data_IF_051664730071
#
_entry.id   IF_051664730071
#
_cell.length_a   1.000
_cell.length_b   1.000
_cell.length_c   1.000
_cell.angle_alpha   90.00
_cell.angle_beta   90.00
_cell.angle_gamma   90.00
#
_symmetry.space_group_name_H-M   'P 1'
#
loop_
_entity.id
_entity.type
_entity.pdbx_description
1 polymer ?
#
# COMPACT_ATOMS: atom_id res chain seq x y z
N UNK A 1 -2.76 -0.10 -8.08
CA UNK A 1 -3.97 -0.83 -7.08
C UNK A 1 -3.85 -0.03 -6.31
N UNK A 2 -4.96 -0.56 -5.14
CA UNK A 2 -4.36 0.36 -3.99
C UNK A 2 -4.79 0.00 -2.68
N UNK A 3 -3.84 -0.60 -2.04
CA UNK A 3 -3.92 -1.56 -1.32
C UNK A 3 -3.59 -0.74 0.54
N UNK A 4 -4.03 -1.68 1.62
CA UNK A 4 -4.39 -0.95 2.90
C UNK A 4 -3.57 -1.97 3.71
N UNK A 5 -2.86 -1.34 4.49
CA UNK A 5 -2.03 -1.97 5.47
C UNK A 5 -2.93 -2.25 6.37
N UNK A 6 -3.57 -3.71 6.89
CA UNK A 6 -4.88 -3.88 7.83
C UNK A 6 -3.93 -3.40 9.39
N UNK A 7 -2.78 -3.31 9.59
CA UNK A 7 -2.26 -3.46 11.25
C UNK A 7 -2.21 -2.10 11.13
N UNK A 8 -1.80 -0.76 10.59
CA UNK A 8 -1.46 0.33 10.41
C UNK A 8 -2.96 1.53 10.67
N UNK A 9 -3.90 0.53 9.42
CA UNK A 9 -4.80 1.19 8.47
C UNK A 9 -4.67 2.28 7.52
N UNK A 10 -3.00 2.24 6.81
CA UNK A 10 -2.34 3.06 6.18
C UNK A 10 -3.01 2.49 5.21
N UNK A 11 -3.28 3.58 3.36
CA UNK A 11 -3.57 3.17 2.81
C UNK A 11 -2.85 3.45 1.40
N UNK A 12 -2.06 2.78 0.73
CA UNK A 12 -0.66 2.62 0.21
C UNK A 12 -1.17 2.75 -1.29
N UNK A 13 -0.59 3.47 -2.50
CA UNK A 13 -0.25 3.04 -3.97
C UNK A 13 0.35 1.55 -3.99
N UNK A 14 -0.75 0.67 -4.25
CA UNK A 14 0.42 -0.61 -5.12
C UNK A 14 0.78 -0.58 -6.22
N UNK A 15 2.06 -1.16 -6.51
CA UNK A 15 2.67 -0.63 -7.53
C UNK A 15 2.84 -2.05 -8.61
N UNK A 16 3.69 -2.19 -9.55
CA UNK A 16 3.10 -3.65 -10.32
C UNK A 16 4.48 -4.12 -9.62
N UNK A 17 4.30 -5.92 -9.28
CA UNK A 17 5.39 -6.26 -8.74
C UNK A 17 5.13 -6.61 -7.45
N UNK A 18 4.31 -5.96 -6.61
CA UNK A 18 3.65 -6.38 -5.26
C UNK A 18 4.97 -5.62 -4.39
N UNK A 19 5.17 -4.10 -5.01
CA UNK A 19 5.51 -3.19 -4.05
C UNK A 19 4.40 -2.30 -3.53
N UNK A 20 4.60 -1.16 -3.07
CA UNK A 20 3.80 0.01 -2.63
C UNK A 20 4.73 0.87 -3.15
N UNK A 21 3.97 2.09 -3.57
CA UNK A 21 4.70 3.22 -4.45
C UNK A 21 5.80 4.12 -3.63
N UNK A 22 5.59 3.82 -2.23
CA UNK A 22 6.86 4.18 -1.03
C UNK A 22 7.39 3.11 -1.05
N UNK A 23 7.72 2.03 -1.22
CA UNK A 23 8.97 1.29 -0.99
C UNK A 23 8.32 -0.20 -0.19
N UNK A 24 7.32 -0.04 0.39
CA UNK A 24 6.96 -1.56 1.01
C UNK A 24 6.65 -2.94 0.16
N UNK A 25 7.57 -3.98 0.55
CA UNK A 25 6.78 -4.46 -0.03
C UNK A 25 5.29 -5.45 0.38
N UNK A 26 4.74 -5.90 -0.44
CA UNK A 26 2.92 -6.57 -0.17
C UNK A 26 3.13 -7.80 -0.42
N UNK A 27 4.53 -7.92 -0.86
CA UNK A 27 4.89 -10.09 -0.39
C UNK A 27 4.93 -9.99 0.72
N UNK A 28 6.19 -9.26 1.66
CA UNK A 28 6.32 -9.42 2.93
C UNK A 28 4.73 -9.49 3.71
N UNK A 29 4.95 -10.53 4.72
CA UNK A 29 3.57 -10.84 5.32
C UNK A 29 1.87 -10.14 4.21
N UNK A 30 1.58 -11.04 3.36
CA UNK A 30 0.38 -11.03 2.39
C UNK A 30 -0.72 -10.66 3.01
N UNK A 31 -1.15 -11.82 4.28
CA UNK A 31 -1.81 -11.25 4.90
C UNK A 31 -2.45 -9.92 5.92
N UNK A 32 -1.41 -9.23 5.91
CA UNK A 32 -1.35 -7.50 6.30
C UNK A 32 -1.96 -6.73 5.04
N UNK A 33 -2.24 -7.14 4.01
CA UNK A 33 -2.20 -6.28 2.91
C UNK A 33 -3.24 -6.75 2.21
N UNK A 34 -4.42 -5.86 2.23
CA UNK A 34 -5.94 -6.44 1.52
C UNK A 34 -5.67 -5.21 0.44
N UNK A 35 -6.69 -5.66 -0.64
CA UNK A 35 -7.11 -4.49 -1.90
C UNK A 35 -8.24 -3.59 -1.31
N UNK A 36 -7.71 -2.14 -1.27
CA UNK A 36 -8.59 -1.54 -1.31
C UNK A 36 -9.27 -0.12 -2.03
N UNK A 37 -9.85 0.31 -2.56
CA UNK A 37 -10.99 1.61 -3.14
C UNK A 37 -10.40 2.55 -2.28
N UNK A 38 -10.06 2.52 -0.87
CA UNK A 38 -10.26 3.52 -0.48
C UNK A 38 -9.06 4.22 -0.59
N UNK A 39 -8.99 6.01 -0.57
CA UNK A 39 -8.17 6.70 -0.92
C UNK A 39 -6.78 6.42 -0.25
N UNK A 40 -6.02 6.66 -1.48
CA UNK A 40 -4.39 6.96 -0.85
C UNK A 40 -4.07 7.54 0.71
N UNK A 41 -4.19 6.87 1.64
CA UNK A 41 -3.86 7.78 2.81
C UNK A 41 -2.13 8.31 3.39
N UNK A 42 -1.18 7.27 2.55
CA UNK A 42 0.08 7.34 2.78
C UNK A 42 0.39 8.53 2.14
N UNK A 43 1.12 9.27 3.20
CA UNK A 43 2.26 10.57 2.74
C UNK A 43 3.36 10.73 2.35
N UNK A 44 3.84 9.51 2.14
CA UNK A 44 5.11 9.57 1.58
C UNK A 44 5.50 9.38 0.34
N UNK A 45 6.15 10.00 -0.48
CA UNK A 45 6.55 10.21 -1.71
C UNK A 45 6.53 9.06 -2.36
N UNK A 46 6.02 9.01 -3.60
CA UNK A 46 5.91 7.83 -4.51
C UNK A 46 4.11 7.12 -4.34
N UNK A 47 4.12 7.44 -2.96
CA UNK A 47 2.40 7.00 -2.77
C UNK A 47 1.47 8.61 -3.53
N UNK A 48 2.27 9.77 -2.73
CA UNK A 48 1.14 10.68 -3.17
C UNK A 48 1.81 11.94 -4.16
N UNK A 49 1.53 11.33 -5.19
CA UNK A 49 2.20 12.12 -6.64
C UNK A 49 1.02 12.10 -7.72
#
# INVERSE_FOLDING_TARGET
>A
MTVKHTPTGVVHKGTKGGKTGCGFDTNDKKDHWVNSSEKITCDKDGCKN
#
